data_IF_462072512482
#
_entry.id   IF_462072512482
#
_cell.length_a   1.000
_cell.length_b   1.000
_cell.length_c   1.000
_cell.angle_alpha   90.00
_cell.angle_beta   90.00
_cell.angle_gamma   90.00
#
_symmetry.space_group_name_H-M   'P 1'
#
loop_
_entity.id
_entity.type
_entity.pdbx_description
1 polymer ?
#
# COMPACT_ATOMS: atom_id res chain seq x y z
N UNK A 1 -1.81 11.03 -15.39
CA UNK A 1 -2.04 12.31 -14.94
C UNK A 1 -2.99 12.50 -13.82
N UNK A 2 -4.49 12.38 -13.33
CA UNK A 2 -5.02 12.26 -11.88
C UNK A 2 -4.53 11.64 -11.30
N UNK A 3 -4.28 10.13 -11.89
CA UNK A 3 -3.65 9.07 -11.20
C UNK A 3 -2.50 9.17 -10.52
N UNK A 4 -1.66 9.82 -11.43
CA UNK A 4 -0.14 10.37 -10.68
C UNK A 4 -0.04 11.44 -9.79
N UNK A 5 -1.29 12.40 -10.04
CA UNK A 5 -1.31 13.39 -9.07
C UNK A 5 -1.84 12.96 -7.43
N UNK A 6 -3.00 11.89 -7.63
CA UNK A 6 -3.14 11.24 -6.53
C UNK A 6 -2.30 10.23 -5.51
N UNK A 7 -1.49 9.42 -6.33
CA UNK A 7 -0.36 8.87 -6.04
C UNK A 7 0.75 9.70 -5.33
N UNK A 8 1.00 10.81 -6.22
CA UNK A 8 2.06 12.16 -5.51
C UNK A 8 1.36 11.80 -3.96
N UNK A 9 0.33 12.36 -3.88
CA UNK A 9 0.37 12.59 -2.91
C UNK A 9 -0.12 11.72 -1.68
N UNK A 10 -0.46 10.67 -2.16
CA UNK A 10 -0.54 9.74 -1.31
C UNK A 10 1.17 9.10 -1.03
N UNK A 11 1.73 8.87 -1.74
CA UNK A 11 3.46 8.85 -1.64
C UNK A 11 4.32 9.99 -0.50
N UNK A 12 3.60 11.23 -0.74
CA UNK A 12 4.03 11.88 0.16
C UNK A 12 3.45 11.94 1.84
N UNK A 13 2.06 11.72 1.71
CA UNK A 13 1.61 11.22 3.33
C UNK A 13 2.31 10.15 3.71
N UNK A 14 2.50 8.97 2.80
CA UNK A 14 3.14 7.99 3.71
C UNK A 14 4.29 8.46 4.25
N UNK A 15 5.43 9.17 3.42
CA UNK A 15 6.66 9.55 3.53
C UNK A 15 6.72 10.32 5.14
N UNK A 16 5.84 11.55 5.03
CA UNK A 16 5.13 11.87 5.89
C UNK A 16 5.18 11.16 7.61
N UNK A 17 4.56 10.12 7.59
CA UNK A 17 4.38 9.28 9.02
C UNK A 17 5.42 8.49 8.81
N UNK A 18 6.56 8.55 7.95
CA UNK A 18 7.96 7.62 8.22
C UNK A 18 8.08 6.36 7.13
N UNK A 19 7.47 6.11 6.26
CA UNK A 19 7.53 5.03 5.60
C UNK A 19 8.33 5.74 4.54
N UNK A 20 9.25 4.65 3.68
CA UNK A 20 9.95 4.57 2.70
C UNK A 20 8.82 3.58 1.45
N UNK A 21 9.27 4.67 0.43
CA UNK A 21 8.12 3.96 -1.16
C UNK A 21 9.32 3.54 -2.08
N UNK A 22 8.88 3.34 -2.61
CA UNK A 22 9.63 2.58 -4.37
C UNK A 22 8.27 2.50 -4.85
N UNK A 23 7.99 3.06 -6.33
CA UNK A 23 7.66 2.43 -7.24
C UNK A 23 7.97 1.86 -7.64
N UNK A 24 6.64 0.02 -8.18
CA UNK A 24 7.34 -0.81 -8.70
C UNK A 24 5.90 -1.19 -9.78
N UNK A 25 4.89 -0.20 -10.30
CA UNK A 25 4.41 -0.68 -11.08
C UNK A 25 5.01 -1.05 -12.50
N UNK A 26 6.02 -0.31 -12.86
CA UNK A 26 6.65 -0.66 -14.05
C UNK A 26 6.98 -1.85 -14.24
N UNK A 27 7.29 -3.09 -13.35
CA UNK A 27 7.74 -3.66 -13.03
C UNK A 27 7.41 -5.48 -13.75
N UNK A 28 5.59 -5.57 -13.79
CA UNK A 28 4.81 -6.41 -14.13
C UNK A 28 3.73 -5.98 -14.31
N UNK A 29 2.80 -6.55 -15.08
CA UNK A 29 1.38 -6.25 -15.10
C UNK A 29 0.38 -6.80 -14.33
N UNK A 30 -0.32 -5.97 -14.00
CA UNK A 30 -0.79 -6.28 -12.43
C UNK A 30 -0.55 -5.78 -11.30
N UNK A 31 1.10 -5.71 -11.37
CA UNK A 31 1.83 -5.37 -10.13
C UNK A 31 0.97 -4.00 -9.51
N UNK A 32 1.67 -4.35 -8.06
CA UNK A 32 0.93 -3.03 -7.39
C UNK A 32 1.99 -1.64 -7.99
N UNK A 33 1.56 -0.53 -7.35
CA UNK A 33 2.18 0.64 -7.72
C UNK A 33 3.31 0.80 -6.96
N UNK A 34 3.32 0.56 -6.14
CA UNK A 34 4.17 0.74 -4.61
C UNK A 34 4.81 -0.18 -3.73
N UNK A 35 5.89 -0.40 -3.11
CA UNK A 35 6.66 -0.85 -2.24
C UNK A 35 6.93 -0.24 -1.41
N UNK A 36 6.61 -0.28 0.34
CA UNK A 36 6.67 0.76 1.24
C UNK A 36 6.93 0.07 2.12
N UNK A 37 7.65 0.29 3.44
CA UNK A 37 8.72 -0.21 4.03
C UNK A 37 8.12 0.73 5.44
N UNK A 38 7.85 0.46 6.67
CA UNK A 38 7.20 0.79 7.33
C UNK A 38 6.99 0.05 8.59
N UNK A 39 8.06 0.32 9.69
CA UNK A 39 7.66 0.30 10.98
C UNK A 39 8.40 -1.24 11.02
N UNK A 40 9.39 -1.53 10.11
CA UNK A 40 10.24 -2.61 10.01
C UNK A 40 9.42 -4.22 9.26
N UNK A 41 8.32 -3.48 8.12
CA UNK A 41 7.82 -4.19 7.53
C UNK A 41 7.80 -3.73 6.20
N UNK A 42 7.53 -4.29 5.67
CA UNK A 42 7.18 -4.34 3.59
C UNK A 42 5.70 -4.54 3.28
N UNK A 43 5.56 -3.56 2.78
CA UNK A 43 3.71 -3.72 2.04
C UNK A 43 4.09 -3.21 0.94
N UNK A 44 2.57 -3.77 0.17
CA UNK A 44 2.06 -3.27 -1.46
C UNK A 44 1.23 -2.78 -1.08
N UNK A 45 1.26 -1.88 -2.18
CA UNK A 45 -0.21 -0.73 -2.16
C UNK A 45 -0.29 -0.61 -3.10
N UNK A 46 -1.41 -0.56 -3.95
CA UNK A 46 -2.25 -0.16 -5.05
C UNK A 46 -3.14 1.49 -4.99
N UNK A 47 -2.97 2.26 -5.29
CA UNK A 47 -3.22 3.37 -5.47
C UNK A 47 -4.47 3.44 -6.23
N UNK A 48 -5.12 3.86 -6.05
CA UNK A 48 -6.67 3.89 -7.21
C UNK A 48 -7.23 5.74 -6.86
N UNK A 49 -8.10 5.61 -7.57
CA UNK A 49 -8.74 6.87 -6.89
C UNK A 49 -9.62 7.13 -6.80
N UNK A 50 -10.52 8.18 -5.75
CA UNK A 50 -11.55 7.36 -4.88
C UNK A 50 -12.74 7.09 -5.96
N UNK A 51 -13.03 7.53 -7.00
CA UNK A 51 -14.54 7.62 -7.84
C UNK A 51 -14.31 6.23 -8.42
N UNK A 52 -12.97 5.36 -8.73
CA UNK A 52 -13.06 4.30 -9.85
C UNK A 52 -13.33 3.33 -8.95
N UNK A 53 -11.69 3.46 -7.82
CA UNK A 53 -11.55 2.37 -6.41
C UNK A 53 -11.50 1.02 -7.16
N UNK A 54 -11.46 0.47 -8.31
CA UNK A 54 -12.06 -1.00 -8.25
C UNK A 54 -10.52 -1.37 -9.02
N UNK A 55 -9.89 -2.98 -8.67
CA UNK A 55 -9.28 -2.94 -9.24
C UNK A 55 -9.59 -4.01 -10.45
N UNK A 56 -8.65 -3.72 -11.63
CA UNK A 56 -8.45 -4.30 -13.17
C UNK A 56 -8.73 -5.81 -12.94
N UNK A 57 -9.11 -6.27 -14.10
CA UNK A 57 -8.99 -8.21 -13.95
C UNK A 57 -7.67 -8.61 -13.58
N UNK A 58 -6.56 -7.68 -14.53
CA UNK A 58 -5.40 -8.25 -14.48
C UNK A 58 -4.81 -8.06 -12.64
N UNK A 59 -5.12 -6.84 -12.10
CA UNK A 59 -4.68 -6.57 -11.35
C UNK A 59 -5.22 -7.58 -9.97
N UNK A 60 -6.09 -8.15 -10.42
CA UNK A 60 -7.09 -9.44 -9.56
C UNK A 60 -6.25 -10.88 -9.67
N UNK A 61 -5.79 -11.02 -10.48
CA UNK A 61 -4.78 -12.10 -11.26
C UNK A 61 -4.13 -11.94 -10.48
N UNK A 62 -3.01 -10.77 -10.51
CA UNK A 62 -1.80 -10.91 -9.68
C UNK A 62 -1.99 -10.84 -8.29
N UNK A 63 -3.11 -10.04 -7.54
CA UNK A 63 -3.64 -10.59 -6.24
C UNK A 63 -3.50 -12.23 -6.05
N UNK A 64 -4.30 -12.70 -6.78
CA UNK A 64 -4.56 -13.73 -6.07
C UNK A 64 -3.69 -15.04 -6.46
N UNK A 65 -2.33 -14.89 -7.39
CA UNK A 65 -0.92 -15.66 -7.52
C UNK A 65 -0.33 -15.10 -6.40
N UNK A 66 -0.43 -13.68 -6.33
CA UNK A 66 0.43 -13.58 -4.97
C UNK A 66 0.66 -14.15 -3.89
N UNK A 67 1.59 -14.85 -3.59
CA UNK A 67 1.95 -15.90 -2.08
C UNK A 67 2.07 -14.79 -0.81
N UNK A 68 3.14 -13.97 -0.98
CA UNK A 68 2.98 -13.21 0.56
C UNK A 68 1.69 -12.08 0.58
N UNK A 69 1.82 -10.97 1.51
CA UNK A 69 1.04 -10.26 2.01
C UNK A 69 0.21 -9.41 0.52
N UNK A 70 -1.21 -9.65 0.90
CA UNK A 70 -1.81 -9.03 -0.38
C UNK A 70 -1.77 -7.28 -0.29
N UNK A 71 -1.70 -7.26 -1.47
CA UNK A 71 -1.84 -5.39 -1.67
C UNK A 71 -2.83 -4.97 -0.84
N UNK A 72 -2.44 -3.90 -0.36
CA UNK A 72 -3.49 -2.61 0.01
C UNK A 72 -3.97 -1.65 -1.08
N UNK A 73 -5.54 -1.85 -0.88
CA UNK A 73 -6.08 -0.72 -1.98
C UNK A 73 -6.13 0.96 -0.92
N UNK A 74 -5.33 2.34 -1.83
CA UNK A 74 -5.23 3.27 -0.89
C UNK A 74 -5.65 4.30 -2.04
N UNK A 75 -7.15 4.71 -1.65
CA UNK A 75 -7.66 6.12 -3.02
C UNK A 75 -6.91 7.37 -2.38
N UNK A 76 -7.17 7.61 -1.24
CA UNK A 76 -6.57 8.99 -0.39
C UNK A 76 -6.21 9.12 0.69
N UNK A 77 -5.27 9.83 1.18
CA UNK A 77 -4.71 10.66 1.91
C UNK A 77 -5.12 9.98 3.58
N UNK A 78 -6.31 10.39 3.21
CA UNK A 78 -7.24 9.57 4.51
C UNK A 78 -6.87 7.91 4.92
N UNK A 79 -6.72 7.76 3.92
CA UNK A 79 -6.68 6.28 3.67
C UNK A 79 -5.34 5.89 4.11
N UNK A 80 -4.62 6.46 4.02
CA UNK A 80 -3.49 6.24 4.38
C UNK A 80 -2.90 6.06 6.34
N UNK A 81 -3.77 7.14 6.79
CA UNK A 81 -3.93 7.19 8.56
C UNK A 81 -4.76 6.42 8.68
N UNK A 82 -5.33 5.42 7.81
CA UNK A 82 -6.43 4.47 8.41
C UNK A 82 -5.74 3.24 7.96
N UNK A 83 -4.88 3.26 6.92
CA UNK A 83 -3.85 1.87 7.07
C UNK A 83 -2.72 2.02 7.89
N UNK A 84 -1.96 2.74 8.31
CA UNK A 84 -0.96 3.21 9.27
C UNK A 84 -1.50 2.87 10.42
N UNK A 85 -2.54 3.03 10.90
CA UNK A 85 -3.09 2.35 12.04
C UNK A 85 -3.40 1.07 11.70
N UNK A 86 -4.23 0.31 10.76
CA UNK A 86 -4.71 -1.01 10.93
C UNK A 86 -3.06 -1.78 11.01
N UNK A 87 -1.73 -1.53 10.05
CA UNK A 87 -0.91 -2.08 10.27
C UNK A 87 0.36 -1.80 11.50
N UNK A 88 -0.01 -0.97 12.42
CA UNK A 88 0.78 -0.82 13.66
C UNK A 88 0.29 -1.24 14.73
N UNK A 89 0.53 -2.32 15.03
CA UNK A 89 0.08 -3.14 16.18
C UNK A 89 0.72 -2.26 17.24
N UNK A 90 -0.10 -2.93 18.83
CA UNK A 90 0.42 -1.84 20.10
C UNK A 90 1.63 -2.94 20.17
N UNK A 91 2.52 -2.19 20.67
CA UNK A 91 4.18 -3.05 21.05
C UNK A 91 3.54 -4.25 21.86
N UNK A 92 3.09 -4.28 22.90
CA UNK A 92 3.07 -5.99 23.64
C UNK A 92 1.84 -6.85 22.71
N UNK A 93 1.52 -6.22 21.70
CA UNK A 93 1.31 -7.26 21.11
C UNK A 93 1.89 -8.05 19.95
N UNK A 94 2.82 -6.95 19.58
CA UNK A 94 3.82 -7.65 18.89
C UNK A 94 4.68 -8.17 19.57
N UNK A 95 5.20 -8.31 20.86
CA UNK A 95 6.18 -9.19 21.24
C UNK A 95 5.52 -9.86 22.03
N UNK A 96 4.03 -10.42 22.27
CA UNK A 96 3.23 -11.34 22.35
C UNK A 96 3.55 -12.52 21.05
N UNK A 97 3.36 -12.20 19.86
CA UNK A 97 3.58 -12.70 18.81
C UNK A 97 5.13 -13.27 18.25
N UNK A 98 6.11 -12.40 18.59
CA UNK A 98 7.69 -12.12 18.78
C UNK A 98 8.02 -13.51 19.84
N UNK A 99 7.65 -13.21 21.10
CA UNK A 99 7.91 -14.39 22.22
C UNK A 99 6.78 -15.36 21.97
#
# INVERSE_FOLDING_TARGET
MRQDKNQTEIVAALEKIGATVEAIRSLHGGCPDLLVGFQGRNYLIEVKVPKEGRLSDIQKVWRDDWSGGKPFVIKSVEDVILWAGLVSCPPDQKRKVIG
#
